data_IF_206602947227
#
_entry.id   IF_206602947227
#
_cell.length_a   1.000
_cell.length_b   1.000
_cell.length_c   1.000
_cell.angle_alpha   90.00
_cell.angle_beta   90.00
_cell.angle_gamma   90.00
#
_symmetry.space_group_name_H-M   'P 1'
#
loop_
_entity.id
_entity.type
_entity.pdbx_description
1 polymer ?
#
# COMPACT_ATOMS: atom_id res chain seq x y z
N UNK A 1 -18.12 5.16 17.73
CA UNK A 1 -17.36 5.10 17.02
C UNK A 1 -17.63 4.49 15.58
N UNK A 2 -17.30 5.33 14.55
CA UNK A 2 -17.82 5.00 13.10
C UNK A 2 -16.82 3.91 12.51
N UNK A 3 -16.98 2.83 11.60
CA UNK A 3 -16.37 1.86 11.43
C UNK A 3 -15.62 2.94 9.56
N UNK A 4 -14.37 2.51 9.94
CA UNK A 4 -13.72 3.31 8.82
C UNK A 4 -12.71 1.48 8.14
N UNK A 5 -13.14 1.44 6.30
CA UNK A 5 -12.51 0.34 5.90
C UNK A 5 -11.48 1.21 4.89
N UNK A 6 -10.73 0.43 4.33
CA UNK A 6 -9.95 1.04 2.97
C UNK A 6 -9.30 -0.37 2.27
N UNK A 7 -9.56 0.10 0.83
CA UNK A 7 -8.88 -0.58 0.33
C UNK A 7 -7.50 0.04 -0.88
N UNK A 8 -6.62 -0.38 -0.78
CA UNK A 8 -5.05 0.35 -0.78
C UNK A 8 -4.24 -0.48 -2.12
N UNK A 9 -4.65 -0.28 -3.21
CA UNK A 9 -4.36 -1.48 -4.49
C UNK A 9 -3.06 -0.28 -4.80
N UNK A 10 -1.90 -0.68 -5.30
CA UNK A 10 -0.62 -0.22 -5.88
C UNK A 10 -0.98 -0.40 -7.57
N UNK A 11 -1.13 0.46 -8.05
CA UNK A 11 -1.20 0.19 -9.84
C UNK A 11 0.07 0.02 -10.84
N UNK A 12 0.06 -1.36 -10.36
CA UNK A 12 1.02 -2.17 -11.03
C UNK A 12 0.61 -3.04 -12.31
N UNK A 13 -0.66 -2.68 -12.63
CA UNK A 13 -1.41 -3.38 -13.84
C UNK A 13 -3.00 -3.19 -13.51
N UNK A 14 -3.75 -4.17 -14.22
CA UNK A 14 -5.15 -3.93 -13.74
C UNK A 14 -5.58 -4.66 -12.56
N UNK A 15 -6.97 -4.03 -11.99
CA UNK A 15 -7.64 -4.61 -10.90
C UNK A 15 -7.75 -6.11 -10.93
N UNK A 16 -7.20 -7.02 -10.64
CA UNK A 16 -7.67 -8.98 -10.29
C UNK A 16 -8.72 -8.37 -9.48
N UNK A 17 -9.35 -10.14 -10.06
CA UNK A 17 -9.89 -10.76 -8.91
C UNK A 17 -10.34 -10.54 -7.44
N UNK A 18 -8.75 -10.69 -7.29
CA UNK A 18 -8.91 -10.95 -5.88
C UNK A 18 -8.79 -9.59 -5.53
N UNK A 19 -8.13 -8.67 -5.67
CA UNK A 19 -8.44 -7.29 -5.55
C UNK A 19 -10.11 -6.48 -5.59
N UNK A 20 -10.69 -6.65 -6.27
CA UNK A 20 -11.80 -6.40 -6.53
C UNK A 20 -12.67 -7.38 -5.26
N UNK A 21 -11.92 -8.65 -5.09
CA UNK A 21 -12.54 -9.43 -4.00
C UNK A 21 -12.42 -8.39 -2.14
N UNK A 22 -11.39 -7.97 -2.26
CA UNK A 22 -10.96 -7.28 -1.07
C UNK A 22 -11.43 -5.85 -0.85
N UNK A 23 -11.49 -5.79 -2.43
CA UNK A 23 -12.44 -4.08 -2.23
C UNK A 23 -13.70 -4.50 -2.06
N UNK A 24 -14.34 -5.26 -2.58
CA UNK A 24 -15.91 -5.83 -1.92
C UNK A 24 -16.05 -5.95 -0.41
N UNK A 25 -15.09 -6.85 -0.08
CA UNK A 25 -15.34 -7.35 2.00
C UNK A 25 -15.08 -5.89 2.57
N UNK A 26 -14.48 -4.88 2.22
CA UNK A 26 -13.90 -3.67 2.92
C UNK A 26 -15.12 -2.79 2.28
N UNK A 27 -15.90 -2.51 1.43
CA UNK A 27 -17.24 -1.94 0.69
C UNK A 27 -18.46 -2.26 1.82
N UNK A 28 -18.33 -3.64 1.90
CA UNK A 28 -20.03 -4.39 2.22
C UNK A 28 -19.56 -4.13 3.75
N UNK A 29 -18.32 -4.59 4.52
CA UNK A 29 -17.86 -4.13 5.75
C UNK A 29 -18.59 -2.77 6.19
N UNK A 30 -18.09 -2.16 5.59
CA UNK A 30 -18.25 0.17 6.03
C UNK A 30 -20.08 -0.37 5.71
N UNK A 31 -20.35 0.05 4.68
CA UNK A 31 -21.77 0.10 4.53
C UNK A 31 -23.04 -0.76 5.40
N UNK A 32 -22.68 -2.39 5.50
CA UNK A 32 -23.50 -2.78 7.19
C UNK A 32 -23.14 -1.97 8.27
N UNK A 33 -22.36 -1.28 8.45
CA UNK A 33 -22.15 -0.99 9.49
C UNK A 33 -22.36 0.78 9.56
N UNK A 34 -22.60 0.76 8.54
CA UNK A 34 -23.06 2.87 8.41
C UNK A 34 -21.86 3.43 8.54
N UNK A 35 -20.71 3.02 8.00
CA UNK A 35 -19.07 3.48 7.74
C UNK A 35 -18.40 4.12 6.51
N UNK A 36 -17.32 4.21 6.29
CA UNK A 36 -16.55 5.01 5.53
C UNK A 36 -15.39 3.72 4.87
N UNK A 37 -15.65 4.30 3.45
CA UNK A 37 -15.10 2.99 2.49
C UNK A 37 -14.29 3.71 1.88
N UNK A 38 -12.71 3.85 2.17
CA UNK A 38 -11.86 4.52 1.58
C UNK A 38 -10.98 4.37 0.71
N UNK A 39 -10.76 4.68 -0.58
CA UNK A 39 -9.67 4.40 -1.64
C UNK A 39 -8.57 5.31 -1.63
N UNK A 40 -7.40 4.20 -1.67
CA UNK A 40 -5.94 5.00 -1.46
C UNK A 40 -5.15 4.19 -2.50
N UNK A 41 -4.77 4.77 -3.31
CA UNK A 41 -3.89 4.67 -4.35
C UNK A 41 -2.42 4.48 -3.86
N UNK A 42 -1.89 3.25 -4.04
CA UNK A 42 -0.16 3.34 -3.31
C UNK A 42 0.99 3.37 -4.76
N UNK A 43 0.89 4.74 -5.09
CA UNK A 43 1.51 4.94 -5.97
C UNK A 43 2.86 5.44 -5.85
N UNK A 44 3.52 5.01 -5.04
CA UNK A 44 4.84 5.31 -4.37
C UNK A 44 6.36 4.72 -5.37
N UNK A 45 5.72 4.23 -6.34
CA UNK A 45 6.62 3.01 -6.93
C UNK A 45 5.89 3.89 -8.74
N UNK A 46 7.18 4.20 -8.89
CA UNK A 46 6.73 5.51 -9.74
C UNK A 46 7.03 4.98 -11.27
N UNK A 47 7.97 3.57 -11.03
CA UNK A 47 8.27 2.91 -12.38
C UNK A 47 6.90 1.87 -12.88
N UNK A 48 6.40 1.54 -11.91
CA UNK A 48 5.23 0.45 -11.83
C UNK A 48 4.09 1.60 -11.93
N UNK A 49 3.54 2.89 -11.55
CA UNK A 49 2.55 3.36 -11.03
C UNK A 49 2.26 4.38 -12.69
N UNK A 50 1.84 3.99 -13.16
CA UNK A 50 1.59 4.65 -14.00
C UNK A 50 0.41 5.35 -14.40
N UNK A 51 -0.18 6.29 -15.03
CA UNK A 51 -1.88 6.76 -15.01
C UNK A 51 -2.90 5.83 -15.46
N UNK A 52 -2.32 4.93 -16.38
CA UNK A 52 -3.23 4.27 -17.13
C UNK A 52 -3.51 3.08 -16.39
N UNK A 53 -2.51 2.45 -15.18
CA UNK A 53 -2.55 1.74 -14.44
C UNK A 53 -3.95 2.16 -12.81
N UNK A 54 -3.28 3.54 -13.00
CA UNK A 54 -4.58 3.79 -11.66
C UNK A 54 -5.97 3.93 -12.26
N UNK A 55 -6.23 4.70 -13.87
CA UNK A 55 -7.38 4.48 -14.23
C UNK A 55 -8.37 3.39 -14.54
N UNK A 56 -7.29 2.17 -14.88
CA UNK A 56 -7.72 0.75 -14.72
C UNK A 56 -8.47 0.27 -13.68
N UNK A 57 -8.01 0.74 -12.67
CA UNK A 57 -8.29 0.43 -11.01
C UNK A 57 -9.68 1.72 -10.66
N UNK A 58 -9.86 2.84 -11.16
CA UNK A 58 -10.67 3.44 -11.05
C UNK A 58 -12.01 3.12 -11.82
N UNK A 59 -11.82 2.82 -13.17
CA UNK A 59 -12.73 1.84 -14.08
C UNK A 59 -13.49 1.13 -13.78
N UNK A 60 -12.47 0.30 -12.89
CA UNK A 60 -12.91 -1.30 -12.19
C UNK A 60 -13.56 -0.94 -11.09
N UNK A 61 -13.41 -0.61 -10.45
CA UNK A 61 -14.23 0.04 -9.18
C UNK A 61 -15.62 0.71 -9.66
N UNK A 62 -15.55 1.32 -10.22
CA UNK A 62 -16.81 2.53 -10.43
C UNK A 62 -17.67 1.06 -11.60
N UNK A 63 -17.04 0.39 -12.62
CA UNK A 63 -17.73 -0.66 -13.28
C UNK A 63 -18.76 -1.70 -12.08
N UNK A 64 -17.87 -2.17 -10.82
CA UNK A 64 -18.55 -2.68 -10.29
C UNK A 64 -19.21 -2.22 -8.78
N UNK A 65 -19.95 -1.08 -8.96
CA UNK A 65 -20.44 -0.03 -8.33
C UNK A 65 -19.73 0.16 -6.94
N UNK A 66 -18.21 -0.17 -6.66
CA UNK A 66 -17.71 -0.20 -5.26
C UNK A 66 -17.32 1.18 -4.93
N UNK A 67 -18.11 2.19 -4.86
CA UNK A 67 -18.04 3.75 -4.57
C UNK A 67 -17.18 3.52 -3.25
N UNK A 68 -16.21 4.82 -3.25
CA UNK A 68 -15.51 5.26 -2.23
C UNK A 68 -16.13 6.62 -1.78
N UNK A 69 -16.59 6.92 -0.48
CA UNK A 69 -17.03 7.77 0.95
C UNK A 69 -15.79 8.93 0.29
N UNK A 70 -14.46 8.66 1.08
CA UNK A 70 -13.29 9.39 0.94
C UNK A 70 -12.09 8.64 0.09
N UNK A 71 -11.65 9.91 -0.84
CA UNK A 71 -10.30 9.60 -1.86
C UNK A 71 -11.11 9.65 -3.26
N UNK A 72 -10.17 9.55 -4.22
CA UNK A 72 -8.72 8.60 -3.79
C UNK A 72 -7.83 9.60 -3.58
N UNK A 73 -6.82 9.03 -2.14
CA UNK A 73 -5.84 9.70 -1.61
C UNK A 73 -4.80 8.98 -2.33
N UNK A 74 -3.56 9.51 -2.60
CA UNK A 74 -2.46 9.23 -3.46
C UNK A 74 -1.17 9.70 -2.47
N UNK A 75 -0.50 8.28 -2.05
CA UNK A 75 1.05 8.17 -0.86
C UNK A 75 2.12 9.46 -2.04
N UNK A 76 2.17 9.34 -2.97
CA UNK A 76 2.98 10.66 -3.34
C UNK A 76 2.98 11.57 -2.58
N UNK A 77 1.51 12.28 -2.88
CA UNK A 77 1.08 13.49 -2.25
C UNK A 77 0.86 13.76 -0.60
N UNK A 78 1.62 12.22 0.03
CA UNK A 78 1.75 12.09 1.45
C UNK A 78 3.27 12.31 1.99
N UNK A 79 4.10 12.42 0.56
CA UNK A 79 6.03 12.70 1.57
C UNK A 79 6.28 13.34 2.50
N UNK A 80 5.59 14.23 2.87
CA UNK A 80 5.93 15.23 3.74
C UNK A 80 5.54 14.47 5.12
N UNK A 81 4.24 13.95 5.22
CA UNK A 81 3.91 13.06 6.52
C UNK A 81 4.50 12.36 6.41
N UNK A 82 5.30 11.45 5.60
CA UNK A 82 5.84 10.32 6.01
C UNK A 82 7.31 10.42 6.62
N UNK A 83 8.10 11.72 5.59
CA UNK A 83 9.38 12.30 6.11
C UNK A 83 8.51 12.56 7.83
N UNK A 84 8.24 13.27 8.02
CA UNK A 84 7.94 13.69 9.20
C UNK A 84 8.01 12.54 10.45
N UNK A 85 6.98 11.55 10.38
CA UNK A 85 7.24 10.35 10.96
C UNK A 85 8.17 9.62 10.79
N UNK A 86 9.06 9.21 10.44
CA UNK A 86 10.19 9.28 9.75
C UNK A 86 11.39 9.70 10.88
N UNK A 87 11.64 10.91 11.12
CA UNK A 87 12.20 11.81 11.52
C UNK A 87 12.17 11.45 12.99
N UNK A 88 10.79 11.42 13.66
CA UNK A 88 10.22 11.37 14.91
C UNK A 88 10.59 9.84 15.01
N UNK A 89 10.57 9.06 14.57
CA UNK A 89 11.18 7.33 15.30
C UNK A 89 12.88 7.20 15.11
N UNK A 90 13.11 8.03 14.23
CA UNK A 90 14.80 8.51 14.15
C UNK A 90 14.93 9.10 15.83
N UNK A 91 14.52 9.97 15.72
CA UNK A 91 14.64 11.17 17.35
C UNK A 91 14.55 10.69 18.54
N UNK A 92 12.70 9.71 18.37
CA UNK A 92 13.02 8.61 19.26
C UNK A 92 13.65 6.95 19.65
N UNK A 93 14.57 7.28 18.88
CA UNK A 93 15.50 5.50 18.80
C UNK A 93 14.84 4.45 18.14
N UNK A 94 13.33 4.51 17.79
CA UNK A 94 12.46 3.49 17.07
C UNK A 94 13.13 2.92 15.92
N UNK A 95 13.62 4.36 15.17
CA UNK A 95 14.58 3.69 13.81
C UNK A 95 16.04 4.58 13.53
N UNK A 96 17.02 3.57 12.45
CA UNK A 96 17.88 4.04 12.57
C UNK A 96 18.34 3.98 11.11
N UNK A 97 19.43 4.36 10.67
CA UNK A 97 20.06 4.36 9.55
C UNK A 97 20.84 3.00 9.35
N UNK A 98 20.73 2.57 8.15
CA UNK A 98 21.26 1.57 7.60
C UNK A 98 21.63 1.84 6.28
N UNK A 99 23.11 1.27 6.67
CA UNK A 99 24.09 1.22 5.29
C UNK A 99 24.56 0.30 4.50
N UNK A 100 24.04 -0.56 4.98
CA UNK A 100 24.24 -1.89 4.35
C UNK A 100 23.94 -1.97 2.51
N UNK A 101 25.20 -2.01 1.97
CA UNK A 101 25.07 -2.07 0.44
C UNK A 101 24.08 -3.50 0.21
N UNK A 102 23.86 -3.32 -1.29
CA UNK A 102 22.66 -4.71 -1.79
C UNK A 102 23.61 -5.66 -1.88
N UNK A 103 25.20 -5.34 -2.18
CA UNK A 103 25.97 -6.88 -2.29
C UNK A 103 25.98 -7.43 -1.23
N UNK A 104 26.40 -6.77 0.10
CA UNK A 104 26.69 -7.39 1.17
C UNK A 104 25.16 -7.92 1.54
N UNK A 105 23.71 -7.71 1.46
CA UNK A 105 22.72 -7.96 1.50
C UNK A 105 22.76 -9.18 0.90
N UNK A 106 22.96 -9.36 -0.36
CA UNK A 106 22.78 -10.39 -1.05
C UNK A 106 23.87 -11.56 -0.73
N UNK A 107 25.24 -11.38 -0.24
CA UNK A 107 26.00 -12.36 0.39
C UNK A 107 25.27 -12.80 1.83
N UNK A 108 24.87 -11.59 2.73
CA UNK A 108 23.81 -12.18 3.92
C UNK A 108 22.91 -13.45 3.39
N UNK A 109 22.60 -12.80 3.04
CA UNK A 109 20.89 -13.87 2.33
C UNK A 109 21.35 -15.34 1.78
N UNK A 110 22.52 -15.13 0.63
CA UNK A 110 23.24 -16.58 0.45
C UNK A 110 24.13 -17.34 1.42
N UNK A 111 24.51 -16.72 2.88
CA UNK A 111 24.92 -17.63 3.55
C UNK A 111 23.42 -17.96 4.08
N UNK A 112 22.55 -17.04 4.49
CA UNK A 112 21.65 -18.09 5.65
C UNK A 112 20.68 -18.94 4.70
N UNK A 113 20.38 -18.72 3.02
CA UNK A 113 20.37 -20.07 3.00
C UNK A 113 21.05 -21.06 3.07
N UNK A 114 22.40 -20.64 2.86
CA UNK A 114 23.46 -22.15 2.86
C UNK A 114 22.82 -22.79 4.22
N UNK A 115 23.17 -22.45 5.32
CA UNK A 115 22.61 -22.35 6.80
C UNK A 115 21.15 -23.21 6.63
N UNK A 116 20.44 -23.01 5.94
CA UNK A 116 18.70 -23.06 5.92
C UNK A 116 17.89 -22.57 6.77
N UNK A 117 18.64 -21.36 7.70
CA UNK A 117 17.74 -20.11 8.27
C UNK A 117 17.17 -19.12 6.73
N UNK A 118 16.09 -18.97 7.64
CA UNK A 118 15.08 -17.88 7.06
C UNK A 118 15.95 -16.75 6.68
N UNK A 119 16.05 -16.17 5.33
CA UNK A 119 16.66 -15.33 4.62
C UNK A 119 16.03 -13.81 5.71
N UNK A 120 17.11 -12.88 6.32
CA UNK A 120 16.35 -11.44 6.56
C UNK A 120 16.73 -10.55 5.75
#
# INVERSE_FOLDING_TARGET
MQVRTRFAPSPTGYLHIGGARTALFSWLYARRHGGDFILRIEDTDRERSTQAAVDAILEGMAWLGLDHDEGPYFQTRRFDRYREIIDRLLREGQAYHCYCSKERLEALRAEQMGRKEKPR
#
